data_IF_132363556240
#
_entry.id   IF_132363556240
#
_cell.length_a   1.000
_cell.length_b   1.000
_cell.length_c   1.000
_cell.angle_alpha   90.00
_cell.angle_beta   90.00
_cell.angle_gamma   90.00
#
_symmetry.space_group_name_H-M   'P 1'
#
loop_
_entity.id
_entity.type
_entity.pdbx_description
1 polymer ?
#
# COMPACT_ATOMS: atom_id res chain seq x y z
N UNK A 1 -25.64 -22.80 -6.61
CA UNK A 1 -23.95 -21.82 -6.99
C UNK A 1 -23.23 -22.98 -5.44
N UNK A 2 -22.18 -22.96 -6.42
CA UNK A 2 -20.83 -24.16 -5.21
C UNK A 2 -20.63 -22.78 -4.07
N UNK A 3 -20.60 -23.54 -2.85
CA UNK A 3 -19.86 -22.65 -1.73
C UNK A 3 -18.58 -22.68 -2.09
N UNK A 4 -17.96 -23.80 -2.38
CA UNK A 4 -16.21 -23.79 -2.51
C UNK A 4 -15.63 -24.21 -3.67
N UNK A 5 -16.90 -24.79 -4.40
CA UNK A 5 -15.90 -25.76 -5.54
C UNK A 5 -15.66 -25.21 -7.09
N UNK A 6 -15.57 -23.58 -7.29
CA UNK A 6 -14.30 -22.59 -7.71
C UNK A 6 -12.98 -22.72 -6.92
N UNK A 7 -13.26 -22.68 -5.98
CA UNK A 7 -11.65 -22.81 -5.19
C UNK A 7 -11.06 -24.15 -4.85
N UNK A 8 -11.56 -25.18 -5.15
CA UNK A 8 -11.77 -26.45 -5.68
C UNK A 8 -11.23 -27.30 -6.81
N UNK A 9 -12.18 -26.07 -8.08
CA UNK A 9 -11.54 -26.01 -9.44
C UNK A 9 -10.33 -25.36 -9.60
N UNK A 10 -10.01 -24.44 -9.30
CA UNK A 10 -8.92 -23.77 -9.16
C UNK A 10 -7.54 -24.49 -8.13
N UNK A 11 -7.99 -25.38 -7.37
CA UNK A 11 -6.88 -25.82 -7.21
C UNK A 11 -6.47 -26.92 -7.73
N UNK A 12 -7.60 -27.88 -8.44
CA UNK A 12 -7.19 -29.16 -8.83
C UNK A 12 -6.67 -28.79 -10.52
N UNK A 13 -6.49 -27.58 -11.19
CA UNK A 13 -5.88 -26.82 -11.80
C UNK A 13 -4.32 -26.94 -11.92
N UNK A 14 -3.93 -27.53 -10.44
CA UNK A 14 -2.56 -27.45 -10.05
C UNK A 14 -2.21 -28.65 -9.92
N UNK A 15 -1.20 -29.22 -9.65
CA UNK A 15 -0.31 -30.63 -9.09
C UNK A 15 -1.09 -30.18 -7.44
N UNK A 16 -2.11 -31.38 -7.14
CA UNK A 16 -2.62 -31.20 -6.04
C UNK A 16 -3.28 -32.19 -5.77
N UNK A 17 -3.38 -32.17 -3.97
CA UNK A 17 -4.75 -33.32 -3.44
C UNK A 17 -5.88 -32.27 -2.91
N UNK A 18 -6.98 -33.13 -2.80
CA UNK A 18 -8.07 -32.92 -2.34
C UNK A 18 -8.32 -34.62 -1.58
N UNK A 19 -8.42 -34.04 -0.47
CA UNK A 19 -9.06 -35.29 0.37
C UNK A 19 -10.54 -35.14 1.06
N UNK A 20 -11.44 -35.72 1.30
CA UNK A 20 -12.68 -35.61 1.70
C UNK A 20 -13.11 -36.57 2.66
N UNK A 21 -13.78 -36.79 3.69
CA UNK A 21 -14.49 -37.23 4.17
C UNK A 21 -16.22 -37.13 4.28
N UNK A 22 -17.11 -38.10 3.29
CA UNK A 22 -17.72 -37.86 2.86
C UNK A 22 -19.28 -38.58 3.79
N UNK A 23 -19.74 -37.95 5.23
CA UNK A 23 -20.62 -38.65 5.86
C UNK A 23 -22.04 -38.50 5.22
N UNK A 24 -22.37 -37.00 4.81
CA UNK A 24 -23.69 -36.64 4.09
C UNK A 24 -24.07 -35.89 3.14
N UNK A 25 -24.78 -35.53 2.50
CA UNK A 25 -25.32 -35.26 1.53
C UNK A 25 -26.21 -33.67 1.97
N UNK A 26 -25.72 -32.25 2.21
CA UNK A 26 -26.49 -31.58 2.38
C UNK A 26 -26.82 -30.41 1.46
N UNK A 27 -27.80 -29.85 1.07
CA UNK A 27 -28.20 -28.65 0.69
C UNK A 27 -28.55 -27.82 1.15
N UNK A 28 -28.55 -26.43 1.35
CA UNK A 28 -28.68 -25.39 1.78
C UNK A 28 -29.74 -24.11 0.78
N UNK A 29 -30.82 -23.62 1.06
CA UNK A 29 -31.21 -22.52 0.47
C UNK A 29 -31.17 -21.22 1.54
N UNK A 30 -30.78 -19.98 0.53
CA UNK A 30 -30.38 -18.69 1.08
C UNK A 30 -31.44 -18.12 0.52
N UNK A 31 -31.48 -17.08 1.20
CA UNK A 31 -32.11 -15.93 0.26
C UNK A 31 -31.34 -14.34 0.85
N UNK A 32 -31.42 -13.35 -0.23
CA UNK A 32 -30.67 -12.53 0.21
C UNK A 32 -31.67 -11.04 1.01
N UNK A 33 -30.77 -10.80 1.83
CA UNK A 33 -31.51 -9.18 2.48
C UNK A 33 -30.89 -7.97 1.93
N UNK A 34 -31.78 -7.22 1.09
CA UNK A 34 -31.00 -5.63 0.93
C UNK A 34 -31.30 -4.83 2.15
N UNK A 35 -30.84 -4.31 2.81
CA UNK A 35 -31.30 -3.83 4.03
C UNK A 35 -30.95 -1.80 3.67
N UNK A 36 -32.18 -1.17 3.38
CA UNK A 36 -32.09 0.54 2.75
C UNK A 36 -32.80 1.67 4.05
N UNK A 37 -32.55 2.41 3.13
CA UNK A 37 -33.37 3.29 4.81
C UNK A 37 -35.34 3.68 4.80
N UNK A 38 -35.51 2.60 3.28
CA UNK A 38 -36.77 2.48 3.18
C UNK A 38 -37.58 1.34 4.08
N UNK A 39 -36.30 0.70 4.76
CA UNK A 39 -37.02 -0.60 5.37
C UNK A 39 -36.25 -2.06 4.49
N UNK A 40 -36.46 -2.90 4.60
CA UNK A 40 -35.73 -4.40 4.79
C UNK A 40 -36.73 -5.19 3.51
N UNK A 41 -35.27 -5.13 2.29
CA UNK A 41 -36.69 -6.21 1.14
C UNK A 41 -35.51 -7.22 0.50
N UNK A 42 -36.24 -8.21 0.44
CA UNK A 42 -36.06 -9.49 0.03
C UNK A 42 -35.93 -9.89 -1.10
N UNK A 43 -34.23 -9.93 -1.41
CA UNK A 43 -34.13 -10.35 -3.22
C UNK A 43 -34.31 -11.97 -3.15
N UNK A 44 -33.56 -12.33 -5.06
CA UNK A 44 -33.48 -13.79 -5.01
C UNK A 44 -32.86 -14.79 -4.41
N UNK A 45 -33.47 -16.16 -4.06
CA UNK A 45 -32.82 -16.76 -3.47
C UNK A 45 -31.68 -17.53 -4.18
N UNK A 46 -30.66 -18.18 -3.50
CA UNK A 46 -30.20 -19.49 -4.36
C UNK A 46 -29.99 -20.55 -3.27
N UNK A 47 -29.66 -21.59 -3.88
CA UNK A 47 -29.11 -23.02 -3.64
C UNK A 47 -27.48 -23.67 -3.41
N UNK A 48 -27.22 -24.27 -2.26
CA UNK A 48 -25.78 -24.88 -3.17
C UNK A 48 -26.22 -26.41 -2.32
N UNK A 49 -25.71 -27.22 -2.98
CA UNK A 49 -25.38 -28.21 -2.62
C UNK A 49 -24.21 -29.17 -1.99
N UNK A 50 -24.02 -29.90 -1.57
CA UNK A 50 -22.73 -30.95 -1.24
C UNK A 50 -21.87 -31.46 -2.69
N UNK A 51 -23.26 -31.83 -3.51
CA UNK A 51 -22.83 -32.52 -4.79
C UNK A 51 -22.45 -31.55 -5.99
N UNK A 52 -22.66 -30.31 -5.59
CA UNK A 52 -21.98 -29.03 -6.53
C UNK A 52 -20.24 -28.79 -5.70
N UNK A 53 -19.78 -30.26 -5.08
CA UNK A 53 -17.98 -29.87 -4.23
C UNK A 53 -17.04 -29.50 -5.31
N UNK A 54 -17.15 -29.97 -6.49
CA UNK A 54 -16.11 -29.85 -7.89
C UNK A 54 -16.69 -29.87 -8.99
N UNK A 55 -16.43 -29.07 -10.38
CA UNK A 55 -17.08 -29.69 -11.43
C UNK A 55 -17.56 -30.88 -11.81
N UNK A 56 -16.38 -32.00 -11.92
CA UNK A 56 -16.67 -33.24 -12.17
C UNK A 56 -17.25 -34.23 -11.56
N UNK A 57 -17.74 -33.78 -10.09
CA UNK A 57 -18.46 -34.87 -8.94
C UNK A 57 -18.91 -35.34 -9.26
N UNK A 58 -19.21 -36.70 -8.63
CA UNK A 58 -19.75 -37.70 -9.34
C UNK A 58 -21.44 -37.93 -8.78
N UNK A 59 -21.93 -38.53 -9.69
CA UNK A 59 -23.66 -37.95 -8.94
C UNK A 59 -23.18 -39.45 -7.37
N UNK A 60 -24.59 -38.75 -6.74
CA UNK A 60 -24.59 -39.48 -5.10
C UNK A 60 -25.46 -39.29 -4.95
N UNK A 61 -25.96 -40.55 -4.00
CA UNK A 61 -27.30 -40.53 -3.24
C UNK A 61 -27.24 -40.94 -2.16
N UNK A 62 -28.16 -40.22 -0.81
CA UNK A 62 -27.47 -40.66 0.39
C UNK A 62 -28.04 -41.94 1.22
N UNK A 63 -27.49 -42.74 1.34
CA UNK A 63 -27.42 -44.30 1.47
C UNK A 63 -26.40 -44.56 2.93
N UNK A 64 -27.38 -45.31 4.23
CA UNK A 64 -26.50 -45.99 5.32
C UNK A 64 -25.96 -47.23 4.90
N UNK A 65 -25.05 -47.35 5.46
CA UNK A 65 -24.60 -48.81 6.17
C UNK A 65 -23.34 -49.00 6.56
N UNK A 66 -22.36 -50.16 7.19
CA UNK A 66 -21.43 -50.55 7.56
C UNK A 66 -20.72 -51.40 6.94
N UNK A 67 -21.18 -52.45 5.96
CA UNK A 67 -20.18 -53.19 5.01
C UNK A 67 -19.54 -52.49 3.94
N UNK A 68 -18.03 -52.73 4.30
CA UNK A 68 -17.29 -52.78 3.10
C UNK A 68 -16.64 -53.93 2.19
N UNK A 69 -16.18 -53.80 0.84
CA UNK A 69 -15.61 -54.69 0.01
C UNK A 69 -14.47 -53.98 -0.65
N UNK A 70 -13.79 -54.73 -1.14
CA UNK A 70 -12.47 -53.84 -1.81
C UNK A 70 -13.03 -54.04 -3.08
N UNK A 71 -12.85 -52.49 -3.87
CA UNK A 71 -12.83 -52.94 -5.54
C UNK A 71 -12.14 -53.65 -6.22
N UNK A 72 -10.96 -54.04 -5.60
CA UNK A 72 -10.10 -54.74 -6.27
C UNK A 72 -9.21 -55.27 -5.48
N UNK A 73 -8.83 -56.54 -5.97
CA UNK A 73 -8.32 -57.74 -5.19
C UNK A 73 -6.69 -56.93 -4.74
N UNK A 74 -6.46 -56.79 -3.66
CA UNK A 74 -4.70 -56.27 -3.29
C UNK A 74 -4.92 -55.15 -2.96
N UNK A 75 -5.92 -54.17 -2.88
CA UNK A 75 -5.59 -52.37 -2.72
C UNK A 75 -5.24 -52.32 -1.02
N UNK A 76 -3.95 -51.63 -1.25
CA UNK A 76 -3.47 -51.07 -0.45
C UNK A 76 -4.54 -49.99 0.03
N UNK A 77 -4.77 -49.49 -0.43
CA UNK A 77 -5.79 -48.20 0.07
C UNK A 77 -7.15 -49.39 0.77
N UNK A 78 -7.68 -49.98 -0.02
CA UNK A 78 -8.62 -50.42 0.78
C UNK A 78 -8.17 -50.80 1.92
N UNK A 79 -6.99 -51.78 2.32
CA UNK A 79 -6.48 -51.99 3.50
C UNK A 79 -6.59 -51.52 4.46
N UNK A 80 -6.23 -49.99 4.13
CA UNK A 80 -6.47 -48.90 4.98
C UNK A 80 -7.53 -48.23 5.54
N UNK A 81 -8.46 -48.45 4.52
CA UNK A 81 -9.83 -47.68 4.96
C UNK A 81 -10.52 -48.63 5.86
N UNK A 82 -9.97 -50.10 5.28
CA UNK A 82 -10.66 -50.91 6.22
C UNK A 82 -10.03 -51.14 7.97
N UNK A 83 -8.90 -50.73 7.78
CA UNK A 83 -8.08 -50.83 9.36
C UNK A 83 -9.00 -49.99 9.90
N UNK A 84 -9.25 -48.27 9.28
CA UNK A 84 -9.66 -47.46 10.17
C UNK A 84 -11.10 -46.96 10.37
N UNK A 85 -11.98 -47.65 9.05
CA UNK A 85 -13.37 -47.68 9.69
C UNK A 85 -14.00 -48.07 10.43
N UNK A 86 -13.09 -49.30 11.61
CA UNK A 86 -14.01 -49.73 12.29
C UNK A 86 -15.16 -49.43 12.86
N UNK A 87 -16.31 -49.28 13.75
CA UNK A 87 -17.30 -49.38 13.94
C UNK A 87 -18.12 -48.06 13.13
N UNK A 88 -17.57 -47.59 12.44
CA UNK A 88 -18.66 -46.17 11.65
C UNK A 88 -19.66 -46.78 10.32
N UNK A 89 -20.15 -45.83 9.70
CA UNK A 89 -20.80 -46.25 8.64
C UNK A 89 -20.65 -44.93 7.77
N UNK A 90 -20.97 -45.73 6.82
CA UNK A 90 -21.01 -45.04 5.23
C UNK A 90 -22.76 -44.20 4.76
N UNK A 91 -22.46 -43.28 4.96
CA UNK A 91 -24.24 -42.02 4.23
C UNK A 91 -24.09 -41.61 3.12
N UNK A 92 -23.08 -41.82 2.39
CA UNK A 92 -23.06 -41.56 0.59
C UNK A 92 -22.80 -42.65 0.27
N UNK A 93 -23.26 -42.80 -1.46
CA UNK A 93 -22.76 -44.04 -2.25
C UNK A 93 -22.61 -43.26 -3.55
N UNK A 94 -21.79 -43.37 -4.19
CA UNK A 94 -21.78 -42.87 -5.41
C UNK A 94 -21.91 -43.35 -7.08
N UNK A 95 -22.20 -42.84 -8.21
CA UNK A 95 -22.04 -43.76 -9.16
C UNK A 95 -20.97 -43.34 -9.80
N UNK A 96 -20.49 -44.23 -10.83
CA UNK A 96 -19.29 -44.86 -11.96
C UNK A 96 -19.65 -43.17 -12.72
N UNK A 97 -19.08 -42.51 -13.06
CA UNK A 97 -18.93 -41.53 -13.94
C UNK A 97 -18.95 -42.07 -15.07
N UNK A 98 -19.50 -41.66 -16.59
CA UNK A 98 -19.24 -42.21 -17.88
C UNK A 98 -18.86 -41.17 -19.15
N UNK A 99 -17.71 -41.80 -19.91
CA UNK A 99 -17.68 -41.61 -20.77
C UNK A 99 -18.12 -41.52 -22.16
N UNK A 100 -18.58 -41.60 -22.90
CA UNK A 100 -18.76 -41.51 -24.76
C UNK A 100 -17.46 -42.24 -25.39
N UNK A 101 -17.40 -43.36 -25.77
CA UNK A 101 -16.34 -43.99 -26.04
C UNK A 101 -16.76 -44.16 -27.65
N UNK A 102 -16.66 -43.14 -28.92
CA UNK A 102 -16.30 -42.96 -29.77
C UNK A 102 -16.06 -44.64 -30.76
N UNK A 103 -15.11 -45.22 -30.42
CA UNK A 103 -14.14 -46.11 -31.50
C UNK A 103 -15.50 -47.17 -31.11
N UNK A 104 -16.35 -47.57 -29.97
CA UNK A 104 -17.53 -48.72 -29.79
C UNK A 104 -18.64 -48.06 -29.72
N UNK A 105 -18.56 -46.86 -29.78
CA UNK A 105 -20.53 -46.15 -29.83
C UNK A 105 -21.27 -46.73 -28.65
N UNK A 106 -20.42 -46.36 -27.71
CA UNK A 106 -21.01 -46.78 -26.19
C UNK A 106 -20.64 -45.92 -25.01
N UNK A 107 -21.38 -45.44 -24.06
CA UNK A 107 -20.43 -45.13 -22.84
C UNK A 107 -19.87 -46.26 -21.91
N UNK A 108 -18.68 -46.01 -21.72
CA UNK A 108 -17.82 -46.62 -20.85
C UNK A 108 -17.47 -46.06 -19.26
N UNK A 109 -17.01 -46.75 -18.55
CA UNK A 109 -16.92 -45.67 -17.39
C UNK A 109 -15.26 -44.90 -17.54
N UNK A 110 -15.78 -44.16 -17.04
CA UNK A 110 -14.33 -42.99 -17.36
C UNK A 110 -12.99 -43.56 -16.26
N UNK A 111 -12.15 -44.25 -16.87
CA UNK A 111 -10.53 -44.58 -16.28
C UNK A 111 -10.02 -43.72 -15.15
N UNK A 112 -10.59 -42.24 -15.23
CA UNK A 112 -10.02 -41.00 -14.38
C UNK A 112 -10.58 -41.47 -12.70
N UNK A 113 -11.73 -42.23 -12.80
CA UNK A 113 -12.31 -42.42 -11.83
C UNK A 113 -11.91 -44.15 -11.25
N UNK A 114 -11.41 -44.09 -10.18
CA UNK A 114 -11.44 -45.51 -9.62
C UNK A 114 -11.97 -45.55 -8.22
N UNK A 115 -13.16 -46.80 -7.95
CA UNK A 115 -13.67 -46.81 -6.89
C UNK A 115 -12.17 -47.64 -5.88
N UNK A 116 -12.30 -47.38 -4.39
CA UNK A 116 -11.46 -47.83 -3.32
C UNK A 116 -12.54 -48.81 -2.99
N UNK A 117 -13.79 -48.48 -2.22
CA UNK A 117 -14.16 -49.61 -1.43
C UNK A 117 -15.80 -49.57 -2.33
N UNK A 118 -16.39 -50.45 -1.93
CA UNK A 118 -17.96 -50.80 -2.43
C UNK A 118 -18.42 -51.42 -1.08
N UNK A 119 -20.21 -51.18 -1.30
CA UNK A 119 -21.08 -51.79 -0.02
C UNK A 119 -21.40 -53.63 -0.75
N UNK A 120 -22.45 -54.17 0.25
CA UNK A 120 -22.79 -55.51 -0.47
C UNK A 120 -23.50 -55.60 -1.72
N UNK A 121 -24.22 -54.17 -2.32
CA UNK A 121 -24.80 -54.28 -3.70
C UNK A 121 -23.43 -53.96 -4.86
N UNK A 122 -22.85 -53.42 -4.07
CA UNK A 122 -21.25 -53.31 -5.29
C UNK A 122 -21.48 -52.14 -5.35
N UNK A 123 -21.99 -51.00 -4.66
CA UNK A 123 -22.06 -49.34 -4.99
C UNK A 123 -20.92 -48.86 -4.53
N UNK A 124 -20.67 -47.90 -4.94
CA UNK A 124 -19.10 -47.21 -4.40
C UNK A 124 -19.19 -46.21 -3.51
N UNK A 125 -18.76 -46.48 -2.14
CA UNK A 125 -18.84 -45.63 -1.02
C UNK A 125 -17.18 -44.67 -0.98
N UNK A 126 -16.50 -44.98 -1.70
CA UNK A 126 -15.03 -44.55 -1.47
C UNK A 126 -14.51 -44.33 -2.98
N UNK A 127 -14.11 -43.41 -3.43
CA UNK A 127 -12.82 -43.43 -4.92
C UNK A 127 -11.68 -42.51 -4.93
N UNK A 128 -11.21 -42.75 -5.95
CA UNK A 128 -10.12 -41.41 -5.94
C UNK A 128 -10.41 -41.41 -7.48
N UNK A 129 -10.58 -39.79 -8.00
CA UNK A 129 -10.67 -39.26 -8.96
C UNK A 129 -9.54 -38.30 -9.70
N UNK A 130 -9.17 -38.59 -10.86
CA UNK A 130 -7.87 -37.32 -11.40
C UNK A 130 -8.71 -36.32 -12.08
N UNK A 131 -8.53 -35.28 -11.90
CA UNK A 131 -8.83 -34.07 -12.43
C UNK A 131 -7.75 -33.03 -12.90
N UNK A 132 -8.25 -32.49 -14.03
CA UNK A 132 -6.91 -31.92 -14.37
C UNK A 132 -5.88 -32.32 -14.46
N UNK A 133 -4.73 -31.56 -13.35
CA UNK A 133 -3.72 -31.92 -12.69
C UNK A 133 -3.83 -32.35 -11.40
N UNK A 134 -4.85 -32.41 -10.78
CA UNK A 134 -5.18 -32.73 -9.18
C UNK A 134 -5.91 -34.35 -9.36
N UNK A 135 -5.38 -34.37 -8.12
CA UNK A 135 -6.24 -36.18 -7.47
C UNK A 135 -7.52 -35.61 -6.32
N UNK A 136 -8.21 -35.61 -6.24
CA UNK A 136 -9.86 -35.91 -5.42
C UNK A 136 -9.49 -37.10 -5.07
N UNK A 137 -9.31 -37.43 -3.91
CA UNK A 137 -10.04 -38.71 -2.56
C UNK A 137 -11.06 -38.55 -2.04
N UNK A 138 -12.04 -38.89 -2.17
CA UNK A 138 -13.02 -39.66 -1.18
C UNK A 138 -13.20 -40.98 -0.28
N UNK A 139 -13.43 -40.73 1.33
CA UNK A 139 -13.26 -41.27 2.12
C UNK A 139 -14.61 -41.65 2.76
N UNK A 140 -15.17 -42.89 3.14
CA UNK A 140 -16.26 -42.26 4.32
C UNK A 140 -15.94 -42.15 5.49
N UNK A 141 -16.81 -41.58 6.77
CA UNK A 141 -16.63 -41.78 7.60
C UNK A 141 -15.38 -42.58 8.18
N UNK A 142 -14.77 -42.36 9.16
CA UNK A 142 -13.97 -43.31 9.60
C UNK A 142 -13.69 -43.08 11.38
N UNK A 143 -13.32 -44.23 11.83
CA UNK A 143 -13.69 -43.86 13.45
C UNK A 143 -12.32 -43.13 13.86
N UNK A 144 -11.04 -43.37 13.22
CA UNK A 144 -10.22 -42.63 13.38
C UNK A 144 -9.47 -42.00 12.19
N UNK A 145 -9.66 -40.72 12.17
CA UNK A 145 -9.53 -39.86 11.00
C UNK A 145 -7.76 -39.77 11.32
N UNK A 146 -7.43 -39.59 12.15
CA UNK A 146 -6.30 -38.59 12.30
C UNK A 146 -5.42 -39.84 11.99
N UNK A 147 -5.10 -41.15 12.64
CA UNK A 147 -4.61 -42.34 12.53
C UNK A 147 -4.61 -42.30 10.65
N UNK A 148 -5.57 -42.88 9.98
CA UNK A 148 -5.60 -42.77 8.61
C UNK A 148 -4.92 -42.03 8.09
N UNK A 149 -5.42 -40.57 8.41
CA UNK A 149 -4.53 -39.38 7.56
C UNK A 149 -3.14 -39.58 7.91
N UNK A 150 -2.12 -39.70 9.13
CA UNK A 150 -0.90 -39.97 9.38
C UNK A 150 -0.24 -41.13 8.57
N UNK A 151 -0.93 -42.15 8.51
CA UNK A 151 -0.52 -43.35 7.60
C UNK A 151 -0.57 -43.14 5.92
N UNK A 152 -1.45 -42.65 5.92
CA UNK A 152 -2.07 -41.94 4.39
C UNK A 152 -0.80 -41.21 3.80
N UNK A 153 -0.14 -40.21 4.50
CA UNK A 153 0.52 -38.99 4.79
C UNK A 153 2.55 -40.00 4.45
N UNK A 154 2.33 -40.56 5.37
CA UNK A 154 3.73 -41.51 6.05
C UNK A 154 4.28 -42.27 4.82
N UNK A 155 3.41 -43.27 4.09
CA UNK A 155 3.42 -44.63 3.28
C UNK A 155 2.97 -44.20 1.65
N UNK A 156 1.34 -43.84 1.88
CA UNK A 156 0.60 -44.20 0.33
C UNK A 156 1.15 -43.00 -0.66
N UNK A 157 0.92 -41.83 0.24
CA UNK A 157 1.00 -40.31 -0.62
C UNK A 157 2.00 -39.91 -1.34
N UNK A 158 3.28 -40.10 -0.54
CA UNK A 158 5.20 -39.72 -0.83
C UNK A 158 5.52 -40.37 -1.62
N UNK A 159 5.13 -41.75 -2.17
CA UNK A 159 5.21 -43.05 -2.91
C UNK A 159 4.41 -42.76 -4.32
N UNK A 160 3.56 -42.31 -4.09
CA UNK A 160 2.27 -42.08 -5.46
C UNK A 160 2.49 -40.78 -5.67
N UNK A 161 2.86 -39.79 -5.20
CA UNK A 161 2.99 -38.13 -5.81
C UNK A 161 4.09 -37.36 -4.59
N UNK A 162 5.53 -38.23 -5.23
CA UNK A 162 6.40 -37.65 -4.97
C UNK A 162 6.67 -36.33 -5.02
N UNK A 163 6.76 -35.31 -6.17
CA UNK A 163 6.45 -34.15 -6.57
C UNK A 163 5.60 -33.25 -5.23
N UNK A 164 4.49 -33.68 -4.75
CA UNK A 164 3.82 -33.03 -3.53
C UNK A 164 4.71 -33.12 -2.30
N UNK A 165 5.59 -34.39 -2.24
CA UNK A 165 6.37 -34.75 -1.20
C UNK A 165 7.67 -34.57 -1.16
N UNK A 166 8.46 -33.25 -1.49
CA UNK A 166 9.95 -33.31 -1.57
C UNK A 166 10.56 -33.37 -0.39
N UNK A 167 9.81 -33.38 0.56
CA UNK A 167 10.55 -34.10 2.04
C UNK A 167 10.53 -34.94 2.17
N UNK A 168 10.09 -35.84 2.20
CA UNK A 168 9.55 -37.17 2.39
C UNK A 168 10.74 -37.74 2.36
N UNK A 169 11.21 -38.62 3.67
CA UNK A 169 12.53 -39.37 3.77
C UNK A 169 12.35 -40.38 2.87
N UNK A 170 11.75 -41.44 2.04
CA UNK A 170 11.72 -42.41 1.13
C UNK A 170 12.92 -42.41 0.36
N UNK A 171 12.95 -40.94 -0.18
CA UNK A 171 13.90 -40.78 -1.39
C UNK A 171 14.61 -39.81 -1.44
N UNK A 172 14.48 -38.45 -0.10
CA UNK A 172 15.60 -37.61 0.38
C UNK A 172 16.76 -38.02 -0.04
N UNK A 173 17.30 -38.92 -0.29
CA UNK A 173 19.12 -39.60 -0.28
C UNK A 173 19.07 -39.17 -1.68
N UNK A 174 18.49 -39.03 -2.57
CA UNK A 174 18.85 -38.68 -3.79
C UNK A 174 18.84 -37.13 -4.18
N UNK A 175 18.33 -36.41 -3.26
CA UNK A 175 18.81 -34.92 -3.45
C UNK A 175 19.20 -34.43 -2.24
N UNK A 176 19.93 -35.25 -1.83
CA UNK A 176 21.23 -35.14 -0.71
C UNK A 176 22.27 -34.32 -1.35
N UNK A 177 22.68 -34.37 -2.73
CA UNK A 177 23.05 -34.48 -3.30
C UNK A 177 25.00 -34.93 -3.05
N UNK A 178 24.62 -36.47 -2.87
CA UNK A 178 25.27 -37.45 -2.81
C UNK A 178 25.38 -38.24 -3.79
N UNK A 179 24.36 -38.16 -5.23
CA UNK A 179 24.45 -39.14 -6.56
C UNK A 179 24.01 -37.79 -7.15
N UNK A 180 24.93 -37.07 -7.53
CA UNK A 180 24.73 -35.61 -8.95
C UNK A 180 24.84 -36.62 -10.08
N UNK A 181 23.94 -35.75 -11.19
CA UNK A 181 24.07 -35.69 -12.38
C UNK A 181 25.10 -34.87 -13.13
N UNK A 182 25.28 -35.49 -14.49
CA UNK A 182 26.00 -34.26 -15.45
C UNK A 182 25.76 -32.69 -15.15
N UNK A 183 26.21 -31.76 -14.74
CA UNK A 183 26.53 -30.44 -14.59
C UNK A 183 25.08 -30.14 -13.79
N UNK A 184 24.66 -31.05 -12.78
CA UNK A 184 24.28 -30.55 -11.27
C UNK A 184 24.46 -29.94 -10.48
N UNK A 185 26.32 -30.37 -9.82
CA UNK A 185 26.83 -29.70 -9.47
C UNK A 185 27.47 -28.45 -9.46
N UNK A 186 27.87 -28.03 -10.75
CA UNK A 186 27.39 -26.64 -11.38
C UNK A 186 26.42 -25.36 -11.00
N UNK A 187 25.46 -26.20 -11.53
CA UNK A 187 23.69 -25.55 -10.86
C UNK A 187 23.81 -24.82 -9.70
N UNK A 188 23.89 -26.19 -8.70
CA UNK A 188 23.60 -26.08 -7.44
C UNK A 188 24.49 -25.11 -6.94
N UNK A 189 25.63 -24.61 -7.10
CA UNK A 189 26.76 -23.95 -6.70
C UNK A 189 26.51 -22.55 -7.43
N UNK A 190 25.98 -22.10 -8.38
CA UNK A 190 25.61 -21.18 -9.85
C UNK A 190 24.16 -20.74 -8.69
N UNK A 191 23.16 -21.55 -8.32
CA UNK A 191 21.70 -21.08 -7.72
C UNK A 191 22.33 -20.39 -6.13
N UNK A 192 23.00 -21.39 -5.43
CA UNK A 192 23.94 -20.79 -4.09
C UNK A 192 24.18 -19.55 -3.71
N UNK A 193 25.11 -19.23 -5.39
CA UNK A 193 25.81 -17.96 -5.30
C UNK A 193 24.73 -16.74 -5.71
N UNK A 194 23.75 -17.07 -6.68
CA UNK A 194 22.30 -16.41 -6.87
C UNK A 194 21.76 -15.90 -5.35
N UNK A 195 21.19 -17.25 -4.87
CA UNK A 195 20.48 -16.55 -3.85
C UNK A 195 21.93 -15.62 -2.08
N UNK A 196 23.14 -16.04 -2.20
CA UNK A 196 23.61 -15.50 -1.60
C UNK A 196 23.57 -13.90 -1.65
N UNK A 197 24.09 -13.44 -2.94
CA UNK A 197 23.74 -11.97 -3.68
C UNK A 197 23.03 -11.58 -3.37
N UNK A 198 21.54 -12.23 -3.84
CA UNK A 198 20.33 -11.39 -3.60
C UNK A 198 20.02 -11.33 -2.02
N UNK A 199 20.47 -12.29 -1.36
CA UNK A 199 20.36 -12.00 -0.11
C UNK A 199 21.16 -10.32 0.25
N UNK A 200 22.21 -10.92 0.17
CA UNK A 200 23.08 -9.65 0.74
C UNK A 200 22.50 -8.18 0.10
N UNK A 201 22.26 -8.38 -0.80
CA UNK A 201 21.59 -7.11 -1.58
C UNK A 201 20.22 -6.48 -0.89
N UNK A 202 19.55 -7.65 -0.55
CA UNK A 202 18.09 -7.09 0.30
C UNK A 202 18.64 -6.79 1.87
N UNK A 203 19.36 -7.37 2.52
CA UNK A 203 19.93 -7.13 3.45
C UNK A 203 20.37 -5.56 3.47
N UNK A 204 20.98 -5.20 2.27
CA UNK A 204 21.97 -3.25 2.52
C UNK A 204 20.51 -2.61 1.95
N UNK A 205 20.10 -2.92 0.81
CA UNK A 205 18.55 -2.19 0.80
C UNK A 205 17.85 -2.06 1.94
N UNK A 206 17.59 -2.87 3.14
CA UNK A 206 16.63 -2.58 4.48
C UNK A 206 17.64 -2.04 5.11
N UNK A 207 18.83 -1.84 5.65
CA UNK A 207 19.46 -1.40 6.17
C UNK A 207 19.92 0.14 5.58
N UNK A 208 19.72 0.45 4.47
CA UNK A 208 19.67 1.51 4.11
C UNK A 208 18.36 2.32 3.98
N UNK A 209 17.15 1.62 4.28
CA UNK A 209 15.88 1.88 4.77
C UNK A 209 16.13 2.45 5.91
N UNK A 210 16.32 1.81 6.65
CA UNK A 210 16.33 1.78 8.27
C UNK A 210 17.45 2.93 8.62
N UNK A 211 18.52 3.32 7.51
CA UNK A 211 19.70 4.60 8.12
C UNK A 211 18.59 5.82 7.37
N UNK A 212 18.03 6.19 6.36
CA UNK A 212 17.31 7.05 5.36
C UNK A 212 15.93 7.19 6.48
N UNK A 213 15.67 6.55 7.13
CA UNK A 213 14.12 6.83 8.41
C UNK A 213 14.98 7.26 9.49
N UNK A 214 16.02 6.95 10.15
CA UNK A 214 16.85 7.65 11.03
C UNK A 214 17.36 9.00 10.50
N UNK A 215 17.63 9.05 9.35
CA UNK A 215 18.39 10.57 8.84
C UNK A 215 17.32 11.66 8.54
N UNK A 216 16.34 11.47 8.26
CA UNK A 216 15.17 12.09 7.92
C UNK A 216 14.13 11.60 9.39
N UNK A 217 14.12 11.36 10.57
CA UNK A 217 13.41 10.94 11.18
C UNK A 217 12.84 12.76 11.81
N UNK A 218 13.40 13.48 11.50
CA UNK A 218 12.44 14.76 11.89
C UNK A 218 11.40 15.36 11.43
N UNK A 219 11.54 14.66 10.13
CA UNK A 219 10.63 15.38 9.44
C UNK A 219 9.17 14.33 9.53
N UNK A 220 9.02 13.41 9.52
CA UNK A 220 8.00 12.86 10.54
C UNK A 220 7.68 13.26 12.28
N UNK A 221 8.56 13.84 12.95
CA UNK A 221 8.06 14.44 13.89
C UNK A 221 7.57 15.96 13.56
N UNK A 222 7.89 16.14 12.44
CA UNK A 222 7.18 17.63 12.35
C UNK A 222 5.22 17.26 12.10
N UNK A 223 5.06 16.17 11.82
CA UNK A 223 3.76 15.91 10.70
C UNK A 223 2.71 15.42 12.30
N UNK A 224 3.41 14.45 13.21
CA UNK A 224 2.66 13.60 14.34
C UNK A 224 3.22 13.99 15.92
N UNK A 225 4.35 14.69 16.58
CA UNK A 225 4.81 14.98 17.44
C UNK A 225 4.06 15.94 18.16
N UNK A 226 4.46 16.14 19.83
CA UNK A 226 4.13 17.53 19.92
C UNK A 226 5.26 17.66 21.31
N UNK A 227 5.34 19.01 22.28
CA UNK A 227 6.17 19.41 22.94
C UNK A 227 7.47 19.44 22.61
N UNK A 228 8.58 18.22 23.63
CA UNK A 228 10.03 18.66 23.41
C UNK A 228 10.10 17.87 21.97
N UNK A 229 9.56 16.70 21.71
CA UNK A 229 9.61 16.38 20.65
C UNK A 229 9.85 17.13 19.36
N UNK A 230 8.70 17.77 19.30
CA UNK A 230 8.40 18.71 18.07
C UNK A 230 9.04 20.02 17.95
N UNK A 231 9.58 20.61 19.11
CA UNK A 231 10.38 21.54 19.65
C UNK A 231 12.24 21.58 18.87
N UNK A 232 12.52 20.05 19.31
CA UNK A 232 13.44 19.71 18.75
C UNK A 232 13.76 18.81 17.61
N UNK A 233 12.80 18.27 16.52
CA UNK A 233 12.52 18.59 15.18
C UNK A 233 12.70 19.80 14.75
N UNK A 234 12.00 20.51 14.89
CA UNK A 234 11.59 22.15 14.46
C UNK A 234 13.02 22.95 14.44
N UNK A 235 13.84 22.47 15.56
CA UNK A 235 15.29 22.90 15.76
C UNK A 235 15.97 22.04 14.87
N UNK A 236 16.16 21.01 14.37
CA UNK A 236 16.83 20.05 13.90
C UNK A 236 16.47 20.43 12.09
N UNK A 237 15.11 20.90 11.83
CA UNK A 237 15.27 21.37 10.50
C UNK A 237 15.57 22.94 10.10
N UNK A 238 15.41 24.18 11.64
CA UNK A 238 16.28 25.15 11.27
C UNK A 238 17.94 25.09 11.01
N UNK A 239 18.12 24.32 11.83
CA UNK A 239 19.39 23.52 11.64
C UNK A 239 20.06 23.38 10.21
N UNK A 240 19.03 22.55 9.85
CA UNK A 240 19.53 22.21 8.27
C UNK A 240 18.99 23.04 7.11
N UNK A 241 17.84 23.81 7.71
CA UNK A 241 18.33 25.69 6.54
C UNK A 241 19.32 25.73 7.14
N UNK A 242 20.35 25.81 7.61
CA UNK A 242 21.64 26.39 7.49
C UNK A 242 21.42 27.94 9.11
N UNK A 243 20.65 27.98 9.80
CA UNK A 243 20.58 28.75 10.86
C UNK A 243 21.95 28.35 11.42
N UNK A 244 23.06 29.28 11.92
CA UNK A 244 24.02 28.97 12.61
C UNK A 244 23.93 29.07 14.29
N UNK A 245 22.90 29.47 14.96
CA UNK A 245 22.68 30.02 16.14
C UNK A 245 21.10 29.07 16.77
N UNK A 246 21.06 28.12 16.92
CA UNK A 246 19.72 27.47 16.91
C UNK A 246 19.83 27.25 18.93
N UNK A 247 19.01 27.84 19.81
CA UNK A 247 19.12 27.36 21.04
C UNK A 247 17.83 27.24 21.66
N UNK A 248 17.85 26.23 22.20
CA UNK A 248 16.05 25.56 23.08
C UNK A 248 16.22 26.48 24.22
N UNK A 249 15.85 27.21 24.72
CA UNK A 249 15.31 28.25 25.95
C UNK A 249 15.06 27.33 26.90
N UNK A 250 13.86 26.79 27.19
CA UNK A 250 13.28 25.52 28.25
C UNK A 250 15.13 24.67 28.62
N UNK A 251 15.95 24.74 27.94
CA UNK A 251 17.08 24.13 28.64
C UNK A 251 18.06 24.56 29.61
N UNK A 252 17.33 26.47 29.62
CA UNK A 252 18.46 27.29 29.80
C UNK A 252 17.72 27.75 31.43
N UNK A 253 16.45 27.95 31.71
CA UNK A 253 15.85 28.73 32.62
C UNK A 253 14.99 28.18 33.67
N UNK A 254 14.59 27.95 34.69
CA UNK A 254 13.72 27.26 35.49
C UNK A 254 12.44 27.68 35.63
N UNK A 255 12.38 28.80 35.76
CA UNK A 255 11.46 30.03 36.70
C UNK A 255 10.49 30.72 35.87
N UNK A 256 10.80 30.93 34.52
CA UNK A 256 10.20 31.78 33.79
C UNK A 256 9.73 31.05 32.63
N UNK A 257 8.68 30.89 31.94
CA UNK A 257 7.88 30.34 30.79
C UNK A 257 8.46 31.30 29.37
N UNK A 258 9.26 30.79 28.66
CA UNK A 258 10.25 31.95 27.53
C UNK A 258 9.48 31.42 26.02
N UNK A 259 10.03 31.75 25.48
CA UNK A 259 10.22 30.95 23.75
C UNK A 259 10.52 29.89 24.04
N UNK A 260 9.73 28.70 23.16
CA UNK A 260 10.55 27.16 22.87
C UNK A 260 12.05 27.67 22.54
N UNK A 261 11.92 28.49 21.01
CA UNK A 261 13.61 28.51 19.92
C UNK A 261 13.61 29.62 20.20
N UNK A 262 14.70 30.15 19.81
CA UNK A 262 15.68 31.27 19.45
C UNK A 262 16.67 30.89 18.52
N UNK A 263 16.56 31.72 17.45
CA UNK A 263 17.83 32.12 16.21
C UNK A 263 18.28 33.34 16.28
N UNK A 264 19.42 33.04 16.71
CA UNK A 264 20.50 34.61 16.53
C UNK A 264 20.83 34.75 15.40
N UNK A 265 20.48 35.68 13.76
CA UNK A 265 21.34 36.20 13.28
C UNK A 265 21.93 37.20 12.92
N UNK A 266 22.65 37.80 14.18
CA UNK A 266 23.21 38.92 14.41
C UNK A 266 22.39 39.77 14.54
N UNK A 267 22.35 40.65 13.25
CA UNK A 267 21.56 41.70 13.26
C UNK A 267 19.90 41.61 13.40
N UNK A 268 19.39 40.09 13.03
CA UNK A 268 17.64 39.69 13.45
C UNK A 268 17.59 38.78 14.30
N UNK A 269 16.68 38.52 15.17
CA UNK A 269 16.47 37.45 16.05
C UNK A 269 15.22 37.11 15.77
N UNK A 270 15.04 35.83 15.60
CA UNK A 270 13.77 35.05 15.53
C UNK A 270 13.53 34.25 16.54
N UNK A 271 12.28 34.28 17.49
CA UNK A 271 11.82 33.74 18.64
C UNK A 271 10.70 33.13 18.24
N UNK A 272 10.57 31.75 18.80
CA UNK A 272 9.20 31.07 18.31
C UNK A 272 8.89 30.22 19.19
N UNK A 273 7.76 29.93 19.38
CA UNK A 273 7.16 29.40 20.22
C UNK A 273 5.93 28.10 18.90
N UNK A 274 6.08 26.89 19.40
CA UNK A 274 5.68 25.76 19.00
C UNK A 274 4.80 24.66 19.45
N UNK A 275 4.11 24.72 19.43
CA UNK A 275 2.81 23.62 19.81
C UNK A 275 1.87 22.76 18.85
N UNK A 276 2.05 21.61 19.40
CA UNK A 276 1.74 20.28 19.06
C UNK A 276 0.18 19.88 19.52
N UNK A 277 -0.93 20.44 18.42
CA UNK A 277 -2.67 20.11 19.35
C UNK A 277 -3.56 19.46 18.27
N UNK A 278 -4.36 18.57 18.94
CA UNK A 278 -5.30 17.97 18.36
C UNK A 278 -6.73 18.75 17.75
N UNK A 279 -6.65 19.51 17.68
CA UNK A 279 -7.14 20.69 16.98
C UNK A 279 -6.91 21.98 15.93
N UNK A 280 -7.52 22.98 16.00
CA UNK A 280 -7.00 24.58 15.38
C UNK A 280 -6.56 25.33 16.85
N UNK A 281 -5.72 26.28 16.45
CA UNK A 281 -5.33 27.15 17.27
C UNK A 281 -6.17 28.25 17.69
N UNK A 282 -5.58 28.66 19.37
CA UNK A 282 -6.45 29.61 20.02
C UNK A 282 -6.26 30.53 19.59
N UNK A 283 -6.48 31.95 19.86
CA UNK A 283 -6.07 33.42 19.80
C UNK A 283 -4.94 33.37 20.48
N UNK A 284 -5.32 33.14 21.84
CA UNK A 284 -4.30 33.36 23.39
C UNK A 284 -3.20 32.16 22.70
N UNK A 285 -3.46 31.43 22.48
CA UNK A 285 -1.72 30.37 22.08
C UNK A 285 -1.74 31.21 20.85
N UNK A 286 -1.83 31.74 19.59
CA UNK A 286 -1.38 32.98 18.60
C UNK A 286 -0.57 33.90 19.01
N UNK A 287 -1.10 34.73 20.20
CA UNK A 287 -0.71 36.02 20.43
C UNK A 287 0.17 36.10 21.75
N UNK A 288 0.89 34.58 21.72
CA UNK A 288 1.80 34.32 23.09
C UNK A 288 3.23 35.06 22.85
N UNK A 289 3.36 34.95 21.63
CA UNK A 289 4.81 34.74 21.19
C UNK A 289 5.25 36.14 20.91
N UNK A 290 3.89 37.32 20.99
CA UNK A 290 3.73 38.65 20.82
C UNK A 290 4.33 39.58 22.05
N UNK A 291 4.15 39.01 23.82
CA UNK A 291 4.85 39.22 24.49
C UNK A 291 6.24 39.03 24.77
N UNK A 292 6.88 37.71 24.46
CA UNK A 292 8.40 37.37 24.48
C UNK A 292 8.85 38.54 23.37
N UNK A 293 8.65 38.59 22.05
CA UNK A 293 9.06 38.92 20.92
C UNK A 293 9.28 40.77 21.48
N UNK A 294 8.36 41.18 22.15
CA UNK A 294 8.73 42.69 23.10
C UNK A 294 9.35 43.23 24.29
N UNK A 295 9.49 41.76 24.96
CA UNK A 295 10.42 41.62 26.07
C UNK A 295 11.83 41.31 25.21
N UNK A 296 12.29 40.83 24.28
CA UNK A 296 13.99 40.53 23.59
C UNK A 296 14.24 41.81 22.99
N UNK A 297 12.49 42.26 22.67
CA UNK A 297 13.22 43.26 21.78
C UNK A 297 13.59 45.31 22.93
N UNK A 298 13.21 45.23 23.79
CA UNK A 298 13.59 46.06 25.24
C UNK A 298 15.13 44.85 25.76
N UNK A 299 15.62 43.62 25.96
CA UNK A 299 16.49 43.47 26.11
C UNK A 299 17.65 43.86 25.24
N UNK A 300 17.31 43.63 24.00
CA UNK A 300 18.02 44.13 22.55
C UNK A 300 18.77 45.57 22.56
N UNK A 301 17.73 46.27 22.99
CA UNK A 301 17.90 47.68 22.38
C UNK A 301 17.60 47.47 20.77
N UNK A 302 16.40 46.38 20.20
CA UNK A 302 16.49 46.39 18.95
C UNK A 302 14.91 46.30 18.12
N UNK A 303 14.02 47.44 17.31
CA UNK A 303 13.42 46.32 16.60
C UNK A 303 13.55 45.06 15.83
N UNK A 304 14.35 44.69 15.40
CA UNK A 304 14.84 43.49 14.51
C UNK A 304 14.39 42.30 15.57
N UNK A 305 13.44 41.95 15.91
CA UNK A 305 13.19 40.85 16.74
C UNK A 305 11.54 40.59 16.11
N UNK A 306 11.70 39.43 15.67
CA UNK A 306 10.32 38.65 14.68
C UNK A 306 9.99 37.25 15.42
N UNK A 307 8.54 37.36 15.92
CA UNK A 307 7.96 36.51 16.21
C UNK A 307 7.02 35.34 15.84
N UNK A 308 7.55 34.37 15.79
CA UNK A 308 7.07 33.22 15.11
C UNK A 308 6.37 32.36 15.74
N UNK A 309 5.08 31.74 15.11
CA UNK A 309 4.25 30.95 16.01
C UNK A 309 4.23 29.70 14.90
N UNK A 310 4.81 28.64 15.61
CA UNK A 310 4.73 27.35 14.83
C UNK A 310 3.65 26.29 14.98
N UNK A 311 2.82 26.00 14.14
CA UNK A 311 1.87 24.66 14.76
C UNK A 311 1.78 23.26 13.85
N UNK A 312 1.95 22.27 14.62
CA UNK A 312 1.48 21.09 14.31
C UNK A 312 -0.16 20.93 14.48
N UNK A 313 -0.88 21.21 13.99
CA UNK A 313 -2.76 21.20 14.19
C UNK A 313 -3.13 19.93 14.04
N UNK A 314 -4.05 19.72 14.46
CA UNK A 314 -4.70 18.17 14.00
C UNK A 314 -3.59 16.99 14.39
N UNK A 315 -3.27 16.99 14.95
CA UNK A 315 -2.03 16.24 14.70
C UNK A 315 -2.21 14.39 14.48
N UNK A 316 -3.73 14.24 14.98
CA UNK A 316 -3.99 12.44 14.59
C UNK A 316 -4.74 12.34 13.68
N UNK A 317 -5.01 13.48 12.63
CA UNK A 317 -5.20 13.51 11.28
C UNK A 317 -4.10 13.40 9.96
N UNK A 318 -3.99 12.86 9.22
CA UNK A 318 -3.46 13.02 7.67
C UNK A 318 -3.74 14.23 7.20
N UNK A 319 -1.88 14.75 7.07
CA UNK A 319 -1.66 16.06 7.12
C UNK A 319 -2.98 16.95 5.56
N UNK A 320 -3.50 15.94 4.33
CA UNK A 320 -4.25 16.37 3.19
C UNK A 320 -5.70 16.30 3.73
N UNK A 321 -5.79 16.01 4.92
CA UNK A 321 -7.36 16.20 5.51
C UNK A 321 -7.52 17.43 6.52
N UNK A 322 -6.46 17.96 7.12
CA UNK A 322 -6.50 18.95 7.73
C UNK A 322 -7.12 20.37 7.34
N UNK A 323 -7.68 20.89 8.12
CA UNK A 323 -8.03 22.47 8.14
C UNK A 323 -6.91 23.27 8.12
N UNK A 324 -6.30 23.26 6.89
CA UNK A 324 -5.30 24.51 6.58
C UNK A 324 -5.50 25.71 5.70
N UNK A 325 -5.02 26.50 6.57
CA UNK A 325 -4.23 26.67 7.23
C UNK A 325 -5.40 27.06 8.71
N UNK A 326 -4.73 26.55 9.86
CA UNK A 326 -5.75 25.95 11.19
C UNK A 326 -5.73 27.88 11.62
N UNK A 327 -6.19 28.41 11.27
CA UNK A 327 -6.41 30.17 11.50
C UNK A 327 -7.52 30.43 10.97
N UNK A 328 -8.15 31.70 12.01
CA UNK A 328 -9.61 32.23 11.46
C UNK A 328 -8.84 33.52 11.08
N UNK A 329 -9.86 34.01 10.20
CA UNK A 329 -9.55 35.49 9.88
C UNK A 329 -8.91 36.32 10.51
N UNK A 330 -9.69 36.80 11.84
CA UNK A 330 -9.32 37.27 12.89
C UNK A 330 -7.88 36.96 13.31
N UNK A 331 -7.54 35.71 13.93
CA UNK A 331 -5.70 35.60 14.20
C UNK A 331 -4.97 36.00 13.13
N UNK A 332 -5.23 36.15 11.62
CA UNK A 332 -4.25 36.52 10.41
C UNK A 332 -4.33 37.71 10.53
N UNK A 333 -5.41 38.62 10.68
CA UNK A 333 -5.50 39.94 10.96
C UNK A 333 -4.49 40.71 12.32
N UNK A 334 -4.99 39.95 13.50
CA UNK A 334 -3.88 40.19 14.16
C UNK A 334 -2.88 39.89 14.27
N UNK A 335 -2.29 38.43 13.45
CA UNK A 335 -1.04 38.30 13.51
C UNK A 335 -0.24 39.46 12.43
N UNK A 336 -0.77 40.33 11.45
CA UNK A 336 -0.27 41.58 10.69
C UNK A 336 -0.20 42.54 11.67
N UNK A 337 -1.07 42.96 12.31
CA UNK A 337 -1.56 44.12 13.28
C UNK A 337 0.08 44.08 14.02
N UNK A 338 -0.03 42.63 15.13
CA UNK A 338 1.20 42.79 16.15
C UNK A 338 2.51 42.43 15.24
N UNK A 339 2.83 42.23 14.05
CA UNK A 339 4.02 41.50 13.37
C UNK A 339 4.44 40.65 13.63
N UNK A 340 3.46 39.55 13.88
CA UNK A 340 4.00 38.14 13.94
C UNK A 340 3.72 37.01 12.86
N UNK A 341 4.86 36.12 12.93
CA UNK A 341 4.49 35.27 12.15
C UNK A 341 3.82 34.06 12.87
N UNK A 342 3.05 33.11 11.51
CA UNK A 342 1.93 32.25 12.04
C UNK A 342 2.19 31.12 10.79
N UNK A 343 3.06 29.59 10.85
CA UNK A 343 3.17 29.12 10.16
C UNK A 343 2.67 27.84 10.76
N UNK A 344 2.39 26.49 10.11
CA UNK A 344 2.13 25.12 10.07
C UNK A 344 3.80 24.09 10.01
N UNK A 345 3.71 23.14 10.93
CA UNK A 345 4.72 22.50 10.93
C UNK A 345 4.54 21.62 9.46
N UNK A 346 3.27 21.43 8.50
CA UNK A 346 3.19 20.68 7.76
C UNK A 346 4.16 21.46 6.29
N UNK A 347 3.75 22.77 6.70
CA UNK A 347 4.67 23.77 5.41
C UNK A 347 6.07 23.51 5.41
N UNK A 348 6.45 23.51 6.61
CA UNK A 348 8.47 22.64 6.83
C UNK A 348 8.27 21.68 5.79
N UNK A 349 7.38 20.80 6.21
CA UNK A 349 7.73 19.53 5.60
C UNK A 349 7.16 19.70 4.21
N UNK A 350 6.54 20.57 3.63
CA UNK A 350 6.72 20.64 2.09
C UNK A 350 7.53 21.38 1.84
N UNK A 351 8.19 22.83 2.39
CA UNK A 351 9.43 23.70 1.91
C UNK A 351 10.29 22.58 1.59
N UNK A 352 10.57 21.39 2.50
CA UNK A 352 11.96 20.30 2.36
C UNK A 352 11.56 19.60 1.13
N UNK A 353 10.90 19.42 0.92
CA UNK A 353 10.81 18.36 -0.34
C UNK A 353 11.04 19.48 -1.34
N UNK A 354 10.42 20.62 -1.51
CA UNK A 354 10.80 21.83 -2.47
C UNK A 354 12.27 22.00 -2.78
N UNK A 355 12.35 22.50 -1.39
CA UNK A 355 14.65 22.71 -1.57
C UNK A 355 15.45 21.65 -2.01
N UNK A 356 14.68 20.41 -1.49
CA UNK A 356 15.41 18.76 -2.35
C UNK A 356 15.02 19.19 -3.38
N UNK A 357 13.69 19.11 -4.14
CA UNK A 357 13.45 19.06 -5.63
C UNK A 357 14.11 20.36 -6.29
N UNK A 358 14.80 21.64 -5.58
CA UNK A 358 15.49 22.76 -6.16
C UNK A 358 14.01 23.59 -7.14
N UNK A 359 12.81 23.32 -6.40
CA UNK A 359 11.98 24.45 -6.45
C UNK A 359 11.86 25.42 -6.14
N UNK A 360 12.22 25.44 -4.43
CA UNK A 360 12.53 26.59 -3.19
C UNK A 360 14.42 26.60 -2.94
N UNK A 361 14.70 27.55 -2.57
CA UNK A 361 16.23 27.33 -1.84
C UNK A 361 16.09 27.45 -0.61
N UNK A 362 16.85 27.47 0.44
CA UNK A 362 17.02 27.50 2.03
C UNK A 362 17.27 29.06 2.21
N UNK A 363 17.95 29.95 1.92
CA UNK A 363 18.05 30.92 1.83
C UNK A 363 16.41 31.64 2.06
N UNK A 364 15.71 31.59 0.89
CA UNK A 364 14.37 32.52 0.75
C UNK A 364 13.69 31.37 1.72
N UNK A 365 13.56 30.44 1.67
CA UNK A 365 12.90 29.86 3.24
C UNK A 365 13.41 31.01 4.33
N UNK A 366 14.28 30.83 4.79
CA UNK A 366 15.16 31.54 5.78
C UNK A 366 14.73 32.91 6.09
N UNK A 367 14.65 34.02 4.95
CA UNK A 367 14.21 35.09 5.15
C UNK A 367 12.57 34.97 4.91
N UNK A 368 12.08 33.98 4.59
CA UNK A 368 10.57 33.90 4.82
C UNK A 368 9.69 33.86 6.08
N UNK A 369 10.90 32.70 6.66
CA UNK A 369 10.36 32.59 8.49
C UNK A 369 10.17 33.90 9.49
N UNK A 370 11.14 35.58 8.90
CA UNK A 370 10.64 36.75 9.56
C UNK A 370 9.76 37.56 8.67
N UNK A 371 8.69 36.77 8.11
CA UNK A 371 7.50 37.60 7.73
C UNK A 371 6.53 37.51 8.86
N UNK A 372 5.29 38.37 8.25
CA UNK A 372 4.08 38.48 9.38
C UNK A 372 2.76 38.09 8.73
N UNK A 373 1.69 37.44 9.64
CA UNK A 373 0.66 37.02 9.11
C UNK A 373 0.80 35.54 9.05
N UNK A 374 0.50 35.11 7.85
CA UNK A 374 0.30 33.73 7.31
C UNK A 374 1.62 33.60 6.24
N UNK A 375 2.57 32.28 7.01
CA UNK A 375 3.91 32.18 6.11
C UNK A 375 3.21 30.90 5.68
N UNK A 376 3.41 31.39 4.09
CA UNK A 376 3.29 30.14 3.25
C UNK A 376 4.73 30.00 2.07
N UNK A 377 5.35 28.81 2.74
CA UNK A 377 6.89 28.55 2.40
C UNK A 377 6.90 27.95 0.51
N UNK A 378 6.47 28.97 -0.07
CA UNK A 378 6.73 28.59 -1.47
C UNK A 378 7.59 30.04 -2.17
N UNK A 379 7.72 29.65 -3.58
CA UNK A 379 8.92 30.57 -4.05
C UNK A 379 7.79 31.83 -4.37
N UNK A 380 8.35 32.82 -4.34
CA UNK A 380 7.32 34.16 -4.34
C UNK A 380 7.47 34.86 -5.64
N UNK A 381 8.19 33.77 -6.92
CA UNK A 381 8.35 34.41 -8.53
C UNK A 381 7.12 32.74 -8.96
N UNK A 382 6.70 32.26 -7.89
CA UNK A 382 5.95 31.13 -8.52
C UNK A 382 3.97 31.52 -9.14
N UNK A 383 3.78 31.23 -10.09
CA UNK A 383 2.51 32.30 -10.32
C UNK A 383 1.43 31.00 -10.66
N UNK A 384 0.52 30.96 -10.26
CA UNK A 384 -0.66 29.56 -10.42
C UNK A 384 -1.27 29.98 -11.81
N UNK A 385 -1.11 29.25 -12.59
CA UNK A 385 -2.38 29.51 -13.89
C UNK A 385 -3.66 28.77 -13.20
N UNK A 386 -3.54 27.81 -12.50
CA UNK A 386 -5.04 27.10 -12.26
C UNK A 386 -4.81 25.70 -12.81
N UNK A 387 -5.68 25.26 -12.93
CA UNK A 387 -5.99 23.69 -13.96
C UNK A 387 -6.54 24.37 -15.23
N UNK A 388 -5.43 22.58 -16.15
CA UNK A 388 -5.33 22.99 -17.97
C UNK A 388 -6.40 22.93 -17.97
N UNK A 389 -6.91 23.50 -18.97
CA UNK A 389 -8.28 23.21 -19.92
C UNK A 389 -8.21 21.73 -20.59
N UNK A 390 -7.30 21.20 -21.06
CA UNK A 390 -6.60 20.04 -21.82
C UNK A 390 -5.44 19.00 -21.24
N UNK A 391 -5.52 17.93 -21.30
CA UNK A 391 -4.65 17.12 -20.54
C UNK A 391 -4.46 16.04 -21.93
N UNK A 392 -3.29 15.86 -22.81
CA UNK A 392 -3.56 15.47 -23.77
C UNK A 392 -2.00 14.61 -23.45
N UNK A 393 -2.26 13.66 -24.60
CA UNK A 393 -1.11 12.18 -24.73
C UNK A 393 -0.81 11.64 -23.37
N UNK A 394 -1.90 11.59 -22.46
CA UNK A 394 -1.90 11.01 -21.14
C UNK A 394 -0.92 11.50 -20.18
N UNK A 395 -1.49 13.42 -20.06
CA UNK A 395 -0.57 14.15 -19.46
C UNK A 395 1.08 14.39 -19.79
N UNK A 396 1.22 14.16 -20.91
CA UNK A 396 2.75 14.84 -21.44
C UNK A 396 2.29 15.65 -21.63
N UNK A 397 1.36 16.24 -22.11
CA UNK A 397 1.05 17.95 -22.77
C UNK A 397 -0.14 18.35 -22.21
N UNK A 398 -0.24 19.38 -21.69
CA UNK A 398 -1.05 20.24 -20.89
C UNK A 398 -1.37 21.65 -21.29
N UNK A 399 -2.43 21.73 -21.40
CA UNK A 399 -3.02 23.08 -22.26
C UNK A 399 -3.36 24.37 -21.14
N UNK A 400 -2.91 25.52 -20.81
CA UNK A 400 -3.13 26.31 -20.06
C UNK A 400 -3.04 27.84 -20.45
N UNK A 401 -4.06 28.85 -19.85
CA UNK A 401 -3.87 30.15 -20.48
C UNK A 401 -2.58 30.96 -19.32
N UNK A 402 -1.53 31.17 -20.52
CA UNK A 402 -0.86 31.73 -20.00
C UNK A 402 -1.19 33.27 -19.01
N UNK A 403 -2.22 33.74 -19.96
CA UNK A 403 -2.40 35.72 -19.29
C UNK A 403 -1.69 36.35 -19.60
N UNK A 404 -0.76 36.94 -18.83
CA UNK A 404 0.21 38.00 -19.17
C UNK A 404 1.67 37.28 -19.25
N UNK A 405 1.88 35.84 -19.08
CA UNK A 405 3.23 35.59 -18.36
C UNK A 405 3.43 34.98 -19.55
N UNK A 406 5.51 34.27 -19.55
CA UNK A 406 5.77 34.09 -20.92
C UNK A 406 6.27 32.54 -20.39
N UNK A 407 6.09 31.68 -21.38
CA UNK A 407 7.15 30.34 -21.06
C UNK A 407 7.84 30.38 -22.35
N UNK A 408 9.15 29.70 -22.06
CA UNK A 408 9.93 29.39 -22.87
C UNK A 408 10.00 27.83 -23.14
N UNK A 409 10.96 27.02 -24.40
CA UNK A 409 11.36 25.82 -24.50
C UNK A 409 12.52 25.76 -23.37
N UNK A 410 12.89 24.39 -22.67
CA UNK A 410 13.81 24.44 -21.47
C UNK A 410 13.51 25.25 -20.57
N UNK A 411 12.09 25.56 -20.11
CA UNK A 411 11.97 26.02 -18.95
C UNK A 411 11.30 25.28 -17.70
N UNK A 412 11.32 25.55 -16.96
CA UNK A 412 10.52 24.71 -15.90
C UNK A 412 9.08 24.92 -15.12
N UNK A 413 7.99 24.21 -15.41
CA UNK A 413 6.80 24.50 -14.83
C UNK A 413 6.66 23.40 -13.80
N UNK A 414 5.73 24.22 -12.89
CA UNK A 414 5.70 23.22 -11.13
C UNK A 414 4.13 22.74 -11.78
N UNK A 415 3.64 21.59 -11.32
CA UNK A 415 2.36 20.86 -11.33
C UNK A 415 1.88 20.97 -9.82
N UNK A 416 1.14 21.01 -9.04
CA UNK A 416 0.66 20.83 -7.16
C UNK A 416 -0.55 19.81 -7.78
N UNK A 417 -0.41 19.06 -7.24
CA UNK A 417 -1.83 18.04 -7.09
C UNK A 417 -2.07 17.80 -5.47
N UNK A 418 -3.11 18.02 -4.88
CA UNK A 418 -3.11 17.99 -3.47
C UNK A 418 -1.93 18.83 -2.81
N UNK A 419 -1.10 18.42 -1.81
CA UNK A 419 0.31 18.88 -1.62
C UNK A 419 1.42 18.35 -2.24
N UNK A 420 1.60 17.67 -3.40
CA UNK A 420 1.99 17.17 -3.99
C UNK A 420 2.41 18.29 -5.07
N UNK A 421 4.07 18.16 -5.12
CA UNK A 421 5.14 19.23 -6.37
C UNK A 421 5.51 18.76 -6.75
N UNK A 422 5.68 18.84 -8.27
CA UNK A 422 6.40 18.32 -9.51
C UNK A 422 6.61 19.03 -10.76
N UNK A 423 8.30 19.10 -10.99
CA UNK A 423 8.76 19.70 -11.87
C UNK A 423 8.50 19.02 -13.30
N UNK A 424 8.58 19.74 -13.93
CA UNK A 424 8.51 19.24 -15.55
C UNK A 424 9.10 20.38 -16.56
N UNK A 425 10.23 20.14 -17.51
CA UNK A 425 11.16 20.70 -17.82
C UNK A 425 9.81 20.44 -19.42
N UNK A 426 9.77 22.60 -19.95
CA UNK A 426 8.98 22.48 -21.28
C UNK A 426 10.21 21.95 -22.30
N UNK A 427 9.84 20.81 -23.26
CA UNK A 427 10.12 20.45 -24.21
C UNK A 427 9.67 20.96 -25.66
N UNK A 428 8.76 21.45 -25.44
CA UNK A 428 8.12 21.93 -26.51
C UNK A 428 6.54 22.93 -26.64
N UNK A 429 6.32 24.11 -27.30
CA UNK A 429 5.05 24.69 -26.71
C UNK A 429 4.71 25.02 -28.56
N UNK A 430 3.08 24.89 -27.96
CA UNK A 430 1.97 25.60 -29.07
C UNK A 430 0.96 26.56 -28.83
N UNK A 431 1.11 27.61 -29.52
CA UNK A 431 0.07 28.33 -29.59
C UNK A 431 -0.85 28.12 -31.05
N UNK A 432 -2.21 28.12 -30.92
CA UNK A 432 -2.65 27.56 -32.04
C UNK A 432 -2.58 27.00 -32.94
N UNK A 433 -1.95 25.55 -32.62
CA UNK A 433 -1.36 24.43 -33.78
C UNK A 433 0.11 25.17 -34.26
N UNK A 434 0.41 26.42 -33.93
CA UNK A 434 1.98 26.01 -34.69
C UNK A 434 3.00 26.31 -33.46
N UNK A 435 3.84 25.67 -33.68
CA UNK A 435 4.85 25.39 -33.06
C UNK A 435 5.83 26.81 -32.57
N UNK A 436 6.35 27.42 -31.23
CA UNK A 436 6.51 28.19 -30.71
C UNK A 436 7.84 27.60 -30.17
N UNK A 437 9.22 28.66 -29.64
CA UNK A 437 10.53 28.59 -28.52
C UNK A 437 9.93 29.82 -27.60
N UNK A 438 8.91 29.96 -27.43
CA UNK A 438 8.15 31.04 -26.49
C UNK A 438 6.99 31.88 -26.85
N UNK A 439 6.56 31.34 -25.76
CA UNK A 439 4.59 31.37 -25.67
C UNK A 439 4.55 32.66 -24.80
N UNK A 440 4.06 33.36 -25.09
CA UNK A 440 3.52 35.46 -24.31
C UNK A 440 2.03 35.75 -24.02
N UNK A 441 1.72 35.00 -23.15
CA UNK A 441 0.19 35.36 -22.96
C UNK A 441 -0.68 34.07 -23.75
N UNK A 442 -1.95 33.63 -23.55
CA UNK A 442 -2.88 33.05 -24.41
C UNK A 442 -3.28 31.72 -24.43
N UNK A 443 -3.70 30.94 -24.46
CA UNK A 443 -4.15 29.20 -24.67
C UNK A 443 -2.64 28.79 -25.33
N UNK A 444 -1.98 27.85 -24.79
CA UNK A 444 -0.85 27.34 -24.92
C UNK A 444 -0.88 25.80 -24.77
N UNK A 445 -0.34 25.07 -25.49
CA UNK A 445 0.05 23.63 -25.57
C UNK A 445 1.22 23.46 -24.91
N UNK A 446 1.53 23.15 -23.77
CA UNK A 446 2.97 22.84 -22.94
C UNK A 446 3.29 21.34 -22.85
N UNK A 447 4.01 20.83 -24.00
CA UNK A 447 4.36 19.36 -23.70
C UNK A 447 6.13 19.48 -22.92
N UNK A 448 6.04 18.60 -22.27
CA UNK A 448 6.85 18.44 -20.74
C UNK A 448 7.70 17.03 -21.03
N UNK A 449 9.00 16.79 -20.11
CA UNK A 449 9.47 15.96 -20.05
C UNK A 449 9.08 14.96 -19.11
N UNK A 450 7.95 15.19 -18.45
CA UNK A 450 7.11 14.03 -17.67
C UNK A 450 6.07 14.24 -17.32
N UNK A 451 5.13 13.08 -17.20
CA UNK A 451 3.71 12.98 -17.44
C UNK A 451 3.37 13.72 -16.04
N UNK A 452 2.23 15.10 -16.23
CA UNK A 452 1.90 15.75 -15.37
C UNK A 452 0.38 14.97 -14.98
N UNK A 453 0.17 14.74 -13.61
CA UNK A 453 -0.77 14.03 -12.50
C UNK A 453 -2.01 14.86 -13.24
N UNK A 454 -3.09 13.93 -13.80
CA UNK A 454 -4.43 14.43 -13.88
C UNK A 454 -4.95 15.73 -12.69
N UNK A 455 -5.89 16.57 -13.14
CA UNK A 455 -5.94 17.53 -11.91
C UNK A 455 -4.92 18.14 -11.13
N UNK A 456 -4.04 18.49 -11.52
CA UNK A 456 -2.64 19.07 -11.08
C UNK A 456 -3.38 20.71 -11.53
N UNK A 457 -2.63 21.91 -10.47
CA UNK A 457 -2.74 22.47 -10.72
C UNK A 457 -1.25 23.29 -11.52
N UNK A 458 -1.51 23.85 -12.46
CA UNK A 458 0.47 24.45 -13.14
C UNK A 458 0.44 25.57 -12.79
N UNK A 459 1.83 26.12 -12.66
CA UNK A 459 2.54 27.12 -12.19
C UNK A 459 3.71 27.15 -12.98
N UNK A 460 4.01 28.92 -13.28
CA UNK A 460 5.13 29.45 -14.30
C UNK A 460 5.77 29.92 -13.07
N UNK A 461 7.31 29.86 -13.66
CA UNK A 461 7.86 31.55 -13.02
C UNK A 461 8.01 32.12 -13.35
N UNK A 462 7.72 33.49 -12.64
CA UNK A 462 8.21 34.91 -13.22
C UNK A 462 9.49 34.64 -13.70
N UNK A 463 9.71 35.02 -15.41
CA UNK A 463 10.13 35.10 -16.25
C UNK A 463 11.51 36.16 -15.53
N UNK A 464 13.46 35.31 -15.65
CA UNK A 464 13.88 35.90 -15.43
C UNK A 464 14.33 37.08 -16.53
N UNK A 465 13.69 37.61 -17.11
CA UNK A 465 13.34 38.78 -17.97
C UNK A 465 13.29 40.19 -17.26
N UNK A 466 14.42 41.07 -17.46
CA UNK A 466 14.39 42.22 -16.30
C UNK A 466 12.64 43.07 -15.91
N UNK A 467 12.28 43.23 -15.63
CA UNK A 467 11.43 44.13 -14.74
C UNK A 467 11.33 45.46 -16.37
N UNK A 468 9.87 45.02 -16.79
CA UNK A 468 9.49 46.67 -17.10
C UNK A 468 8.86 47.22 -16.35
N UNK A 469 9.30 48.48 -15.95
CA UNK A 469 8.83 49.70 -15.04
C UNK A 469 8.87 49.59 -13.89
N UNK A 470 10.28 49.96 -13.50
CA UNK A 470 10.20 51.35 -12.22
C UNK A 470 11.54 52.01 -12.68
N UNK A 471 10.85 53.45 -13.64
CA UNK A 471 11.52 54.47 -13.52
C UNK A 471 10.14 55.63 -13.22
#
# INVERSE_FOLDING_TARGET
>A
MSIVGKEIDALLKKISLVIIFADSIESAHYRTVKISRKGTEWHDGFSGSTQDLYEAFPKSQGKVGRRLHAAEPESVLFSLIKKYFGDSQYGVVFEHPQRWNSSIYRDEDDERFVPLALNDKGEIVSYLQSVEEGVVFLFPPLENTSGFLLELFESFLPEHFPQLFPSSGQFAWLDNGAFPVPGEVELLGDRKKIESDYKERVKKNEQAIVDLKSEYGFLRSLIFETGDNLVEAVAHYFRWLGFNSVVNQDEHSSDVLEEDLQVDCGDKLLVVEIKGIGGTSTDKACSQITKIKNRRMKQRNSFEVYGLYIVNHERYVSPDRRKNPPFTDHQLQDALLDERGLLTTYQLYLAFFLIRDGILNKDDVREQLFAYGLITLMPKDLICLGLPSEHLMKGAVVVVDLQIHSVKVGDVIVARKNSHYTKHVVQSLQVDGVDVEEANGGVTGIKVSTKVPAKSEIFVRLGSGKDPILE
#
